data_IF_728276769281
#
_entry.id   IF_728276769281
#
_cell.length_a   1.000
_cell.length_b   1.000
_cell.length_c   1.000
_cell.angle_alpha   90.00
_cell.angle_beta   90.00
_cell.angle_gamma   90.00
#
_symmetry.space_group_name_H-M   'P 1'
#
loop_
_entity.id
_entity.type
_entity.pdbx_description
1 polymer ?
#
# COMPACT_ATOMS: atom_id res chain seq x y z
N UNK A 1 29.01 12.29 10.34
CA UNK A 1 27.66 12.26 11.30
C UNK A 1 26.70 11.50 11.28
N UNK A 2 26.48 11.29 12.50
CA UNK A 2 25.76 9.90 12.33
C UNK A 2 24.65 10.59 11.81
N UNK A 3 24.15 9.86 11.06
CA UNK A 3 22.82 9.81 10.11
C UNK A 3 22.06 9.13 11.44
N UNK A 4 21.14 10.07 11.82
CA UNK A 4 20.12 9.67 13.04
C UNK A 4 19.27 8.15 12.23
N UNK A 5 18.95 7.46 13.18
CA UNK A 5 18.13 6.26 12.38
C UNK A 5 16.74 6.90 12.71
N UNK A 6 16.38 7.87 11.86
CA UNK A 6 14.81 7.92 11.89
C UNK A 6 14.04 7.07 10.76
N UNK A 7 13.27 6.42 12.02
CA UNK A 7 12.46 5.31 11.74
C UNK A 7 11.45 5.80 10.55
N UNK A 8 11.12 6.72 10.48
CA UNK A 8 9.89 6.73 9.57
C UNK A 8 10.95 6.75 8.06
N UNK A 9 11.98 7.14 8.03
CA UNK A 9 12.86 7.58 6.76
C UNK A 9 13.34 5.88 6.43
N UNK A 10 13.84 5.19 7.48
CA UNK A 10 14.20 3.63 7.21
C UNK A 10 12.67 2.91 6.78
N UNK A 11 11.84 3.28 7.18
CA UNK A 11 10.28 2.63 6.74
C UNK A 11 10.18 2.66 5.29
N UNK A 12 10.13 4.34 5.41
CA UNK A 12 9.51 5.26 3.98
C UNK A 12 10.94 3.86 2.75
N UNK A 13 11.87 3.87 3.57
CA UNK A 13 12.97 3.35 2.43
C UNK A 13 12.30 1.60 1.99
N UNK A 14 11.98 1.23 3.11
CA UNK A 14 11.28 -0.20 3.08
C UNK A 14 10.09 -0.24 2.12
N UNK A 15 8.58 0.48 2.45
CA UNK A 15 7.98 0.81 1.35
C UNK A 15 8.08 1.29 0.07
N UNK A 16 9.28 1.98 -0.56
CA UNK A 16 9.96 2.30 -1.80
C UNK A 16 9.85 0.76 -2.34
N UNK A 17 10.65 0.07 -1.95
CA UNK A 17 10.81 -0.95 -2.32
C UNK A 17 9.91 -1.92 -2.26
N UNK A 18 9.54 -1.81 -1.27
CA UNK A 18 8.07 -2.85 -1.43
C UNK A 18 6.83 -2.60 -2.62
N UNK A 19 6.56 -1.26 -3.10
CA UNK A 19 6.13 -0.85 -4.01
C UNK A 19 6.64 -0.91 -5.59
N UNK A 20 8.09 -0.64 -5.09
CA UNK A 20 8.68 -0.85 -6.73
C UNK A 20 8.69 -2.88 -7.02
N UNK A 21 8.28 -3.39 -6.29
CA UNK A 21 8.23 -4.88 -6.20
C UNK A 21 6.60 -5.62 -6.87
N UNK A 22 5.81 -4.47 -6.05
CA UNK A 22 4.11 -4.99 -6.48
C UNK A 22 3.91 -3.84 -7.96
N UNK A 23 4.91 -2.86 -8.59
CA UNK A 23 4.33 -2.36 -9.87
C UNK A 23 5.02 -3.26 -10.69
N UNK A 24 6.38 -4.25 -9.94
CA UNK A 24 6.34 -4.84 -11.23
C UNK A 24 5.47 -6.39 -11.40
N UNK A 25 5.30 -6.83 -10.28
CA UNK A 25 4.74 -7.66 -10.23
C UNK A 25 3.44 -7.48 -11.25
N UNK A 26 2.77 -6.39 -11.41
CA UNK A 26 1.11 -6.03 -11.38
C UNK A 26 1.55 -5.75 -13.55
N UNK A 27 3.21 -5.00 -13.59
CA UNK A 27 3.13 -5.44 -14.78
C UNK A 27 3.36 -6.41 -15.34
N UNK A 28 3.88 -7.46 -14.99
CA UNK A 28 4.22 -9.40 -15.46
C UNK A 28 2.59 -10.03 -15.49
N UNK A 29 1.79 -9.15 -14.23
CA UNK A 29 0.33 -10.04 -13.97
C UNK A 29 -0.13 -9.38 -15.86
N UNK A 30 -0.71 -8.16 -16.11
CA UNK A 30 -1.07 -7.53 -16.96
C UNK A 30 -0.76 -7.88 -18.21
N UNK A 31 0.77 -8.38 -18.58
CA UNK A 31 1.33 -9.15 -19.86
C UNK A 31 0.76 -10.23 -19.98
N UNK A 32 0.73 -11.15 -18.79
CA UNK A 32 0.00 -12.44 -19.05
C UNK A 32 -1.17 -12.89 -19.37
N UNK A 33 -2.17 -11.90 -18.85
CA UNK A 33 -3.71 -11.62 -19.16
C UNK A 33 -3.84 -11.39 -20.49
N UNK A 34 -3.00 -10.68 -21.05
CA UNK A 34 -2.85 -10.11 -22.44
C UNK A 34 -2.78 -11.22 -23.67
N UNK A 35 -2.05 -12.59 -23.05
CA UNK A 35 -1.52 -13.53 -23.73
C UNK A 35 -2.77 -14.58 -23.62
N UNK A 36 -3.82 -14.42 -22.68
CA UNK A 36 -4.99 -15.69 -22.58
C UNK A 36 -4.59 -16.72 -22.10
N UNK A 37 -3.15 -16.96 -21.14
CA UNK A 37 -2.42 -17.70 -20.31
C UNK A 37 -2.85 -17.31 -19.24
N UNK A 38 -3.75 -18.11 -18.32
CA UNK A 38 -4.61 -17.59 -17.45
C UNK A 38 -3.70 -17.64 -16.51
N UNK A 39 -4.06 -16.56 -15.25
CA UNK A 39 -3.04 -16.26 -14.01
C UNK A 39 -3.19 -17.74 -13.14
N UNK A 40 -1.99 -18.15 -13.32
CA UNK A 40 -1.70 -19.20 -11.78
C UNK A 40 -2.21 -18.78 -10.69
N UNK A 41 -2.53 -19.92 -9.90
CA UNK A 41 -3.18 -19.56 -8.41
C UNK A 41 -2.16 -18.96 -7.42
N UNK A 42 -1.28 -19.66 -7.45
CA UNK A 42 0.33 -19.09 -7.07
C UNK A 42 0.73 -17.85 -7.01
N UNK A 43 0.57 -17.40 -8.34
CA UNK A 43 0.99 -15.77 -8.71
C UNK A 43 -0.35 -14.67 -8.30
N UNK A 44 -1.29 -15.56 -8.39
CA UNK A 44 -2.61 -14.64 -7.75
C UNK A 44 -2.49 -14.68 -5.96
N UNK A 45 -1.83 -15.69 -5.28
CA UNK A 45 -2.30 -15.36 -3.91
C UNK A 45 -0.67 -14.49 -3.62
N UNK A 46 0.87 -14.43 -4.62
CA UNK A 46 2.03 -13.84 -4.13
C UNK A 46 1.74 -12.15 -4.70
N UNK A 47 0.38 -11.96 -5.24
CA UNK A 47 0.13 -10.61 -5.34
C UNK A 47 -0.59 -9.91 -4.73
N UNK A 48 -1.56 -10.90 -3.83
CA UNK A 48 -2.73 -10.43 -2.89
C UNK A 48 -1.47 -10.53 -1.60
N UNK A 49 -0.42 -11.10 -1.30
CA UNK A 49 0.25 -10.95 -0.14
C UNK A 49 1.48 -9.54 -0.60
N UNK A 50 1.82 -9.56 -1.60
CA UNK A 50 2.27 -8.35 -2.25
C UNK A 50 2.10 -7.14 -1.64
N UNK A 51 0.54 -6.97 -2.32
CA UNK A 51 -0.17 -5.95 -1.79
C UNK A 51 -0.81 -5.62 -0.54
N UNK A 52 -1.19 -6.85 0.13
CA UNK A 52 -0.83 -6.35 1.52
C UNK A 52 0.10 -5.24 2.16
N UNK A 53 1.22 -6.69 2.57
CA UNK A 53 2.34 -6.30 2.88
C UNK A 53 2.73 -4.54 2.64
N UNK A 54 2.47 -4.30 1.15
CA UNK A 54 2.63 -3.07 0.61
C UNK A 54 2.10 -1.89 1.41
N UNK A 55 0.68 -2.32 1.18
CA UNK A 55 -0.35 -1.53 2.54
C UNK A 55 -0.12 -1.53 3.48
N UNK A 56 0.40 -1.90 4.39
CA UNK A 56 0.57 -2.62 5.82
C UNK A 56 2.38 -1.33 6.38
N UNK A 57 2.92 -1.32 4.88
CA UNK A 57 4.10 -0.34 5.03
C UNK A 57 3.71 1.15 4.88
N UNK A 58 2.79 1.49 4.20
CA UNK A 58 1.96 2.56 3.64
C UNK A 58 1.38 3.44 5.07
N UNK A 59 0.80 2.71 5.42
CA UNK A 59 0.10 3.63 6.87
C UNK A 59 1.03 3.33 8.22
N UNK A 60 1.78 2.51 7.98
CA UNK A 60 3.30 2.41 8.91
C UNK A 60 4.26 3.35 8.96
N UNK A 61 4.34 3.90 7.84
CA UNK A 61 5.37 5.29 7.21
C UNK A 61 4.40 6.82 7.88
N UNK A 62 3.16 7.22 7.14
CA UNK A 62 2.62 7.80 7.35
C UNK A 62 2.32 7.84 9.18
N UNK A 63 2.19 6.87 9.88
CA UNK A 63 2.20 7.15 11.49
C UNK A 63 3.99 7.38 12.25
N UNK A 64 4.74 6.59 11.56
CA UNK A 64 5.88 7.25 12.20
C UNK A 64 6.25 8.95 11.84
N UNK A 65 6.00 8.86 10.57
CA UNK A 65 6.31 10.16 10.24
C UNK A 65 5.09 11.53 10.78
N UNK A 66 4.08 11.01 11.15
CA UNK A 66 3.57 12.00 11.96
C UNK A 66 3.84 11.93 13.65
N UNK A 67 4.36 10.72 14.31
CA UNK A 67 4.80 10.65 15.40
C UNK A 67 6.34 11.11 15.44
N UNK A 68 6.75 11.29 14.46
CA UNK A 68 8.12 12.69 14.37
C UNK A 68 7.60 13.61 14.36
N UNK A 69 6.73 14.18 13.65
CA UNK A 69 5.89 15.51 13.61
C UNK A 69 5.19 15.88 15.22
N UNK A 70 5.30 15.42 15.99
CA UNK A 70 4.96 15.02 17.55
C UNK A 70 3.23 14.70 17.66
N UNK A 71 2.78 14.18 16.75
CA UNK A 71 1.60 13.67 16.81
C UNK A 71 1.44 12.13 17.64
N UNK A 72 1.59 12.60 18.96
CA UNK A 72 1.17 10.82 19.54
C UNK A 72 0.52 9.88 19.78
N UNK A 73 -1.29 10.11 18.78
CA UNK A 73 -2.30 9.55 18.84
C UNK A 73 -2.32 9.02 18.18
N UNK A 74 -1.95 8.47 17.30
CA UNK A 74 -2.05 7.12 15.79
C UNK A 74 -2.22 5.98 16.55
N UNK A 75 -3.27 5.14 17.06
CA UNK A 75 -3.52 3.99 16.87
C UNK A 75 -3.86 2.83 15.61
N UNK A 76 -4.67 3.31 14.73
CA UNK A 76 -4.87 2.77 13.93
C UNK A 76 -4.41 2.96 12.27
N UNK A 77 -4.44 2.51 11.52
CA UNK A 77 -4.32 2.46 9.76
C UNK A 77 -5.28 3.71 9.38
N UNK A 78 -6.11 3.72 10.13
CA UNK A 78 -7.33 4.63 9.48
C UNK A 78 -7.27 6.77 10.40
N UNK A 79 -6.08 6.09 11.38
CA UNK A 79 -6.20 7.30 11.90
C UNK A 79 -4.64 8.02 11.70
N UNK A 80 -4.10 7.07 11.08
CA UNK A 80 -2.61 7.27 10.02
C UNK A 80 -3.01 7.85 8.80
N UNK A 81 -3.97 7.56 7.89
CA UNK A 81 -4.43 8.03 6.92
C UNK A 81 -5.31 9.41 7.26
N UNK A 82 -5.80 9.07 8.16
CA UNK A 82 -6.72 10.91 8.34
C UNK A 82 -5.61 11.94 8.79
N UNK A 83 -4.55 11.85 9.89
CA UNK A 83 -3.26 12.56 9.86
C UNK A 83 -2.76 12.69 8.57
N UNK A 84 -2.59 11.80 7.76
CA UNK A 84 -1.73 12.22 6.92
C UNK A 84 -2.46 12.83 5.49
N UNK A 85 -3.91 12.98 5.91
CA UNK A 85 -4.58 13.82 4.74
C UNK A 85 -4.53 15.41 5.50
N UNK A 86 -4.88 15.26 6.97
CA UNK A 86 -4.50 16.91 7.61
C UNK A 86 -3.28 16.97 7.13
N UNK A 87 -2.35 16.22 6.92
CA UNK A 87 -1.07 16.72 7.05
C UNK A 87 -0.59 17.22 5.68
N UNK A 88 -1.50 17.05 4.67
CA UNK A 88 -1.17 16.93 3.60
C UNK A 88 0.04 16.56 2.89
N UNK A 89 -0.16 15.37 3.30
CA UNK A 89 1.08 13.81 2.66
C UNK A 89 0.28 13.24 1.59
N UNK A 90 -0.99 13.23 1.85
CA UNK A 90 -1.65 12.45 1.02
C UNK A 90 -3.14 13.36 0.42
N UNK A 91 -3.30 12.93 -0.87
CA UNK A 91 -4.41 13.24 -1.53
C UNK A 91 -5.67 12.24 -1.46
N UNK A 92 -6.89 13.14 -0.96
CA UNK A 92 -8.21 12.27 -0.30
C UNK A 92 -8.88 11.39 -1.43
N UNK A 93 -9.05 11.76 -2.42
CA UNK A 93 -9.93 10.82 -3.84
C UNK A 93 -9.26 9.04 -3.83
N UNK A 94 -7.91 9.29 -3.79
CA UNK A 94 -7.31 7.66 -3.65
C UNK A 94 -7.30 6.98 -2.54
N UNK A 95 -6.98 7.48 -1.43
CA UNK A 95 -6.83 6.73 0.09
C UNK A 95 -7.60 6.53 0.31
N UNK A 96 -9.29 7.02 0.10
CA UNK A 96 -10.28 6.39 0.28
C UNK A 96 -10.79 5.48 -0.11
N UNK A 97 -10.42 5.09 -0.83
CA UNK A 97 -10.97 3.65 -2.09
C UNK A 97 -9.87 2.81 -1.79
N UNK A 98 -8.60 2.63 -1.27
CA UNK A 98 -7.80 2.00 -0.25
C UNK A 98 -7.76 1.74 0.56
N UNK A 99 -8.64 2.18 1.85
CA UNK A 99 -9.35 1.70 2.78
C UNK A 99 -10.13 0.48 2.34
N UNK A 100 -10.83 1.31 1.67
CA UNK A 100 -12.25 -0.10 1.81
C UNK A 100 -11.93 -0.75 0.48
N UNK A 101 -10.51 -1.30 -0.51
CA UNK A 101 -10.21 -2.05 -0.50
C UNK A 101 -9.31 -3.13 0.20
N UNK A 102 -9.21 -2.40 1.48
CA UNK A 102 -8.06 -3.83 2.32
C UNK A 102 -9.24 -4.41 3.05
N UNK A 103 -10.18 -4.02 3.49
CA UNK A 103 -11.22 -4.17 4.32
C UNK A 103 -12.09 -4.90 3.07
N UNK A 104 -11.79 -5.48 2.06
CA UNK A 104 -12.54 -6.63 1.19
C UNK A 104 -11.58 -7.38 1.35
N UNK A 105 -9.79 -7.14 1.09
CA UNK A 105 -9.07 -8.15 0.73
C UNK A 105 -9.02 -9.17 1.95
N UNK A 106 -9.00 -8.56 3.32
CA UNK A 106 -9.13 -9.21 4.82
C UNK A 106 -10.79 -10.12 5.27
N UNK A 107 -11.69 -9.79 4.26
CA UNK A 107 -13.24 -10.10 4.50
C UNK A 107 -12.92 -11.37 3.75
N UNK A 108 -12.45 -11.38 2.27
CA UNK A 108 -12.51 -12.46 1.07
C UNK A 108 -11.74 -13.29 1.39
N UNK A 109 -11.74 -14.40 2.13
CA UNK A 109 -10.73 -15.30 2.87
C UNK A 109 -11.64 -16.42 1.77
N UNK A 110 -12.96 -16.45 1.18
CA UNK A 110 -14.09 -17.30 0.81
C UNK A 110 -14.43 -17.04 -0.89
N UNK A 111 -13.87 -16.07 -1.81
CA UNK A 111 -14.47 -15.83 -2.98
C UNK A 111 -12.89 -15.55 -3.66
N UNK A 112 -12.21 -16.18 -4.53
CA UNK A 112 -11.29 -15.84 -5.37
C UNK A 112 -10.95 -14.71 -6.25
N UNK A 113 -11.98 -13.61 -6.45
CA UNK A 113 -12.16 -12.54 -7.11
C UNK A 113 -11.91 -11.37 -6.59
N UNK A 114 -10.58 -11.26 -5.26
CA UNK A 114 -10.19 -9.57 -5.65
C UNK A 114 -10.07 -9.63 -7.50
N UNK A 115 -10.82 -8.50 -7.47
CA UNK A 115 -11.10 -8.02 -9.09
C UNK A 115 -10.10 -7.02 -9.64
N UNK A 116 -9.42 -7.43 -10.31
CA UNK A 116 -8.07 -6.74 -11.39
C UNK A 116 -8.35 -5.31 -11.12
N UNK A 117 -9.58 -4.75 -11.40
CA UNK A 117 -9.83 -3.40 -11.07
C UNK A 117 -9.83 -2.89 -9.93
N UNK A 118 -9.91 -3.43 -8.99
CA UNK A 118 -9.71 -2.86 -7.40
C UNK A 118 -7.61 -2.72 -7.17
N UNK A 119 -7.04 -3.73 -7.72
CA UNK A 119 -5.60 -3.82 -8.07
C UNK A 119 -5.09 -2.09 -8.26
N UNK A 120 -5.93 -2.10 -9.18
CA UNK A 120 -5.05 -0.92 -10.29
C UNK A 120 -5.20 0.21 -9.79
N UNK A 121 -6.55 0.44 -8.76
CA UNK A 121 -7.15 2.17 -8.60
C UNK A 121 -5.68 2.46 -7.46
N UNK A 122 -4.71 1.51 -6.61
CA UNK A 122 -4.20 1.53 -5.76
C UNK A 122 -2.99 1.54 -6.10
N UNK A 123 -2.34 1.67 -7.41
CA UNK A 123 -1.23 2.69 -7.65
C UNK A 123 -0.78 4.19 -8.35
N UNK A 124 -0.99 4.84 -7.17
CA UNK A 124 -0.96 5.90 -7.15
C UNK A 124 -0.05 6.63 -6.33
N UNK A 125 1.15 7.18 -6.80
CA UNK A 125 2.03 8.05 -6.51
C UNK A 125 1.85 9.24 -6.16
N UNK A 126 1.65 9.75 -4.30
CA UNK A 126 2.30 10.68 -4.43
C UNK A 126 2.37 10.44 -2.62
N UNK A 127 3.25 10.38 -1.78
CA UNK A 127 3.44 10.66 -0.54
C UNK A 127 4.10 11.95 -0.26
N UNK A 128 4.79 12.00 -1.41
CA UNK A 128 6.06 13.35 -0.82
C UNK A 128 6.26 13.79 -2.18
N UNK A 129 5.23 14.19 -3.40
CA UNK A 129 5.85 15.50 -4.49
C UNK A 129 6.45 16.78 -3.81
#
# INVERSE_FOLDING_TARGET
>A
MVQQDIRWIQRFSNYRKALAKLSQAMAIMSEQLAFNDGVDELLQEGMIQRFEYTHELAWKVMKDYAEYQGYTDIRSSRDAIRKALEMGLIDDKQWTETIEARNLTSHNHDNDVVSEEKMQSLNTPSLFD
#
